data_IF_186368844173
#
_entry.id   IF_186368844173
#
_cell.length_a   1.000
_cell.length_b   1.000
_cell.length_c   1.000
_cell.angle_alpha   90.00
_cell.angle_beta   90.00
_cell.angle_gamma   90.00
#
_symmetry.space_group_name_H-M   'P 1'
#
loop_
_entity.id
_entity.type
_entity.pdbx_description
1 polymer ?
#
# COMPACT_ATOMS: atom_id res chain seq x y z
N UNK A 1 10.05 20.92 -15.16
CA UNK A 1 10.05 21.40 -13.81
C UNK A 1 11.33 20.76 -13.16
N UNK A 2 12.65 21.55 -12.77
CA UNK A 2 13.75 21.21 -12.34
C UNK A 2 13.79 20.56 -11.12
N UNK A 3 13.85 19.18 -10.41
CA UNK A 3 13.99 18.69 -9.01
C UNK A 3 15.44 18.59 -9.03
N UNK A 4 15.90 19.59 -7.66
CA UNK A 4 16.96 19.59 -7.15
C UNK A 4 16.69 18.67 -6.35
N UNK A 5 17.59 17.44 -6.74
CA UNK A 5 17.76 16.67 -5.58
C UNK A 5 19.22 16.13 -5.05
N UNK A 6 19.04 15.83 -4.28
CA UNK A 6 20.29 15.78 -2.84
C UNK A 6 21.19 14.64 -3.35
N UNK A 7 22.28 15.53 -3.60
CA UNK A 7 23.77 14.08 -4.15
C UNK A 7 24.03 12.59 -3.32
N UNK A 8 23.32 12.45 -1.90
CA UNK A 8 22.75 11.02 -1.35
C UNK A 8 21.86 10.39 -2.60
N UNK A 9 20.34 11.33 -2.75
CA UNK A 9 19.46 10.74 -3.61
C UNK A 9 20.43 10.76 -4.99
N UNK A 10 20.83 11.10 -5.61
CA UNK A 10 21.42 11.17 -7.15
C UNK A 10 22.46 9.44 -6.84
N UNK A 11 23.16 9.80 -6.34
CA UNK A 11 24.19 8.23 -5.98
C UNK A 11 23.48 6.85 -5.72
N UNK A 12 22.02 6.91 -4.85
CA UNK A 12 21.21 6.27 -5.08
C UNK A 12 20.61 5.59 -6.45
N UNK A 13 20.11 6.64 -7.11
CA UNK A 13 19.41 6.65 -8.16
C UNK A 13 20.74 5.91 -9.84
N UNK A 14 21.78 6.54 -9.26
CA UNK A 14 22.85 5.97 -10.51
C UNK A 14 23.30 4.47 -10.11
N UNK A 15 23.26 4.16 -8.80
CA UNK A 15 23.47 2.41 -8.42
C UNK A 15 22.34 1.47 -8.66
N UNK A 16 20.63 1.98 -8.54
CA UNK A 16 19.92 1.50 -9.89
C UNK A 16 20.20 1.60 -10.88
N UNK A 17 20.25 2.08 -11.75
CA UNK A 17 20.84 2.62 -13.08
C UNK A 17 22.38 1.46 -13.12
N UNK A 18 23.03 1.61 -12.57
CA UNK A 18 23.75 0.55 -12.60
C UNK A 18 23.27 -1.11 -12.45
N UNK A 19 22.33 -1.47 -11.98
CA UNK A 19 21.84 -2.59 -11.87
C UNK A 19 21.08 -3.71 -13.35
N UNK A 20 20.45 -2.30 -14.39
CA UNK A 20 20.21 -2.59 -15.52
C UNK A 20 18.54 -2.16 -15.76
N UNK A 21 18.40 -2.74 -13.90
CA UNK A 21 16.65 -2.83 -14.14
C UNK A 21 16.37 -1.71 -15.10
N UNK A 22 16.50 -0.65 -14.93
CA UNK A 22 16.15 1.05 -14.73
C UNK A 22 16.75 1.80 -16.23
N UNK A 23 16.65 2.11 -17.15
CA UNK A 23 17.25 2.74 -18.25
C UNK A 23 17.29 4.48 -18.07
N UNK A 24 16.32 4.97 -17.36
CA UNK A 24 15.97 5.99 -16.69
C UNK A 24 16.42 6.72 -15.54
N UNK A 25 16.77 7.28 -15.07
CA UNK A 25 16.65 8.03 -13.74
C UNK A 25 14.83 8.83 -13.75
N UNK A 26 14.07 8.69 -14.11
CA UNK A 26 13.06 9.23 -14.21
C UNK A 26 12.11 7.84 -13.96
N UNK A 27 12.63 6.72 -14.15
CA UNK A 27 12.28 5.46 -14.11
C UNK A 27 11.67 5.36 -12.57
N UNK A 28 13.20 5.29 -12.11
CA UNK A 28 13.71 5.30 -10.52
C UNK A 28 12.30 6.23 -9.56
N UNK A 29 12.59 7.34 -10.50
CA UNK A 29 12.10 7.93 -9.37
C UNK A 29 10.56 7.72 -9.27
N UNK A 30 10.05 7.39 -10.30
CA UNK A 30 8.29 6.97 -10.47
C UNK A 30 8.27 6.13 -9.84
N UNK A 31 8.97 4.76 -9.73
CA UNK A 31 8.50 3.37 -9.07
C UNK A 31 9.15 4.02 -7.61
N UNK A 32 10.05 5.11 -7.43
CA UNK A 32 9.99 5.37 -5.97
C UNK A 32 8.85 5.71 -5.20
N UNK A 33 8.00 6.70 -6.09
CA UNK A 33 6.89 7.55 -6.07
C UNK A 33 5.34 6.26 -5.60
N UNK A 34 5.59 5.62 -7.13
CA UNK A 34 4.58 4.89 -6.62
C UNK A 34 4.43 3.56 -5.46
N UNK A 35 5.61 3.38 -5.07
CA UNK A 35 5.76 2.55 -3.71
C UNK A 35 5.63 3.00 -2.56
N UNK A 36 5.93 4.84 -2.54
CA UNK A 36 5.25 5.78 -1.21
C UNK A 36 4.04 5.79 -1.24
N UNK A 37 3.52 6.27 -2.57
CA UNK A 37 1.73 6.21 -2.60
C UNK A 37 1.08 4.67 -1.96
N UNK A 38 1.34 3.48 -2.59
CA UNK A 38 0.85 2.50 -2.02
C UNK A 38 1.03 1.86 -0.55
N UNK A 39 2.30 2.48 -0.45
CA UNK A 39 3.26 2.32 1.66
C UNK A 39 1.48 3.52 1.53
N UNK A 40 1.62 4.59 1.22
CA UNK A 40 0.18 5.45 2.30
C UNK A 40 -1.01 5.09 1.86
N UNK A 41 -1.50 4.22 1.15
CA UNK A 41 -2.74 3.55 0.81
C UNK A 41 -2.70 2.89 2.21
N UNK A 42 -1.63 1.69 2.33
CA UNK A 42 -1.86 0.72 3.20
C UNK A 42 -1.71 1.13 4.64
N UNK A 43 -1.09 2.29 5.37
CA UNK A 43 -1.06 3.18 6.08
C UNK A 43 -2.67 3.59 6.77
N UNK A 44 -3.06 4.03 5.96
CA UNK A 44 -4.70 4.91 5.60
C UNK A 44 -5.85 3.59 6.54
N UNK A 45 -5.53 2.44 4.95
CA UNK A 45 -6.20 1.41 5.38
C UNK A 45 -6.47 0.83 6.92
N UNK A 46 -4.80 0.60 7.15
CA UNK A 46 -4.63 0.51 8.30
C UNK A 46 -4.93 1.31 9.47
N UNK A 47 -4.83 2.83 9.55
CA UNK A 47 -5.62 3.40 10.68
C UNK A 47 -7.03 3.56 10.51
N UNK A 48 -7.64 3.68 9.20
CA UNK A 48 -9.11 3.22 9.28
C UNK A 48 -9.45 2.07 10.47
N UNK A 49 -8.75 0.63 10.00
CA UNK A 49 -9.03 -0.35 10.02
C UNK A 49 -8.92 -0.37 12.07
N UNK A 50 -8.03 0.34 12.58
CA UNK A 50 -7.58 0.69 13.81
C UNK A 50 -8.90 1.76 14.46
N UNK A 51 -9.35 2.43 13.80
CA UNK A 51 -10.48 3.51 14.35
C UNK A 51 -11.78 2.19 14.48
N UNK A 52 -12.42 1.41 13.25
CA UNK A 52 -13.37 0.72 13.87
C UNK A 52 -13.24 -0.45 14.76
N UNK A 53 -11.60 -0.85 14.91
CA UNK A 53 -11.71 -1.71 16.21
C UNK A 53 -12.02 -0.71 17.90
N UNK A 54 -11.78 0.23 17.43
CA UNK A 54 -11.57 1.43 18.59
C UNK A 54 -13.24 1.34 18.77
N UNK A 55 -13.84 1.87 18.04
CA UNK A 55 -14.85 2.53 17.88
C UNK A 55 -16.33 1.08 17.83
N UNK A 56 -15.83 -0.08 18.01
CA UNK A 56 -16.18 -1.49 18.58
C UNK A 56 -17.24 -1.79 16.76
N UNK A 57 -17.31 -1.10 16.10
CA UNK A 57 -17.22 -1.59 14.36
C UNK A 57 -17.45 -2.96 13.78
N UNK A 58 -16.27 -4.05 14.12
CA UNK A 58 -15.83 -4.91 13.83
C UNK A 58 -16.79 -5.88 14.58
N UNK A 59 -17.20 -6.49 13.64
CA UNK A 59 -18.49 -8.05 14.34
C UNK A 59 -17.39 -9.34 13.93
N UNK A 60 -17.33 -10.02 15.01
CA UNK A 60 -17.00 -11.41 14.97
C UNK A 60 -16.66 -12.14 13.59
N UNK A 61 -15.80 -12.83 12.45
CA UNK A 61 -16.28 -12.97 11.25
C UNK A 61 -17.14 -14.87 11.42
N UNK A 62 -16.86 -15.28 12.78
CA UNK A 62 -18.20 -16.43 12.75
C UNK A 62 -19.64 -15.89 12.31
N UNK A 63 -20.05 -14.80 13.29
CA UNK A 63 -21.17 -14.37 13.23
C UNK A 63 -21.46 -13.98 12.01
N UNK A 64 -20.74 -13.31 10.99
CA UNK A 64 -20.65 -12.10 9.76
C UNK A 64 -20.70 -13.88 8.70
N UNK A 65 -20.26 -15.06 8.70
CA UNK A 65 -20.12 -15.57 7.83
C UNK A 65 -21.99 -16.96 8.02
N UNK A 66 -22.32 -16.85 9.66
CA UNK A 66 -23.21 -17.45 10.05
C UNK A 66 -24.71 -16.80 9.06
N UNK A 67 -24.48 -15.29 8.92
CA UNK A 67 -25.25 -14.12 8.52
C UNK A 67 -25.44 -14.48 7.32
N UNK A 68 -24.26 -14.27 6.33
CA UNK A 68 -23.64 -14.75 5.01
C UNK A 68 -24.65 -15.97 4.48
N UNK A 69 -24.18 -17.45 5.10
CA UNK A 69 -24.89 -18.37 4.85
C UNK A 69 -26.26 -18.75 4.80
N UNK A 70 -26.82 -17.80 5.82
CA UNK A 70 -28.11 -17.85 6.40
C UNK A 70 -29.12 -17.07 5.01
N UNK A 71 -28.58 -15.81 4.43
CA UNK A 71 -28.66 -15.12 3.46
C UNK A 71 -28.21 -15.72 2.21
N UNK A 72 -27.82 -16.44 2.19
CA UNK A 72 -27.75 -17.48 0.98
C UNK A 72 -28.30 -18.92 0.50
N UNK A 73 -28.82 -19.16 1.89
CA UNK A 73 -29.60 -20.74 1.58
C UNK A 73 -28.45 -21.53 1.69
N UNK A 74 -27.13 -21.68 2.43
CA UNK A 74 -25.97 -22.55 2.64
C UNK A 74 -26.39 -22.83 4.02
N UNK A 75 -27.24 -24.10 4.12
CA UNK A 75 -27.26 -24.85 5.18
C UNK A 75 -26.80 -26.02 4.78
N UNK A 76 -25.74 -26.56 5.74
CA UNK A 76 -25.37 -28.01 5.77
C UNK A 76 -26.26 -28.45 7.15
#
# INVERSE_FOLDING_TARGET
MELSISLATQQKIDAQLATGKFSHAEDVINEALDLYAEHQATLTDLEDSLRDIEAGRLRPIGEVANEVRSARGWQT
#
